data_IF_493604470862
#
_entry.id   IF_493604470862
#
_cell.length_a   1.000
_cell.length_b   1.000
_cell.length_c   1.000
_cell.angle_alpha   90.00
_cell.angle_beta   90.00
_cell.angle_gamma   90.00
#
_symmetry.space_group_name_H-M   'P 1'
#
loop_
_entity.id
_entity.type
_entity.pdbx_description
1 polymer ?
#
# COMPACT_ATOMS: atom_id res chain seq x y z
N UNK A 1 11.11 -8.18 22.60
CA UNK A 1 9.77 -7.28 21.86
C UNK A 1 9.64 -6.34 22.69
N UNK A 2 10.26 -5.32 22.38
CA UNK A 2 10.11 -4.06 23.23
C UNK A 2 8.67 -3.51 23.31
N UNK A 3 7.86 -3.58 24.63
CA UNK A 3 6.60 -3.35 24.32
C UNK A 3 5.41 -3.40 23.60
N UNK A 4 5.04 -4.80 24.13
CA UNK A 4 3.74 -5.50 23.30
C UNK A 4 2.59 -4.96 23.31
N UNK A 5 2.43 -4.16 24.30
CA UNK A 5 0.95 -3.10 24.89
C UNK A 5 1.05 -1.91 23.48
N UNK A 6 1.92 -1.44 23.39
CA UNK A 6 2.11 -0.04 22.61
C UNK A 6 1.79 -0.49 21.06
N UNK A 7 1.65 -2.08 20.64
CA UNK A 7 1.47 -2.40 19.57
C UNK A 7 -0.54 -2.64 19.42
N UNK A 8 -0.79 -3.23 20.85
CA UNK A 8 -2.16 -3.48 20.82
C UNK A 8 -3.15 -2.09 21.15
N UNK A 9 -2.64 -1.18 21.72
CA UNK A 9 -3.02 -0.21 22.01
C UNK A 9 -3.23 0.82 20.60
N UNK A 10 -2.25 0.77 19.30
CA UNK A 10 -2.26 1.53 18.44
C UNK A 10 -3.29 0.93 17.60
N UNK A 11 -3.42 -0.68 17.72
CA UNK A 11 -4.28 -1.12 16.40
C UNK A 11 -5.24 -1.08 17.43
N UNK A 12 -6.20 -0.95 18.23
CA UNK A 12 -7.40 -0.61 19.26
C UNK A 12 -8.02 1.29 19.06
N UNK A 13 -6.54 1.55 18.66
CA UNK A 13 -6.88 3.41 18.26
C UNK A 13 -7.38 3.30 16.54
N UNK A 14 -6.67 2.57 16.39
CA UNK A 14 -6.64 2.82 14.57
C UNK A 14 -7.87 2.17 13.88
N UNK A 15 -8.57 1.55 14.82
CA UNK A 15 -9.70 0.03 15.13
C UNK A 15 -10.86 0.91 15.42
N UNK A 16 -10.83 1.75 16.01
CA UNK A 16 -11.77 2.23 16.77
C UNK A 16 -12.04 4.08 15.94
N UNK A 17 -11.33 4.73 15.20
CA UNK A 17 -11.36 5.45 14.30
C UNK A 17 -11.47 4.73 13.09
N UNK A 18 -12.33 3.31 12.72
CA UNK A 18 -12.68 2.93 11.42
C UNK A 18 -11.50 2.23 10.35
N UNK A 19 -10.01 2.89 10.29
CA UNK A 19 -9.39 2.98 9.24
C UNK A 19 -8.71 1.30 9.43
N UNK A 20 -8.70 0.34 10.50
CA UNK A 20 -8.37 -0.84 10.77
C UNK A 20 -9.33 -1.82 10.86
N UNK A 21 -10.08 -3.02 10.24
CA UNK A 21 -10.98 -3.90 10.50
C UNK A 21 -10.76 -5.17 10.68
N UNK A 22 -11.14 -5.88 11.76
CA UNK A 22 -10.39 -7.13 12.77
C UNK A 22 -10.96 -6.32 14.54
N UNK A 23 -10.40 -7.43 14.97
CA UNK A 23 -9.30 -8.83 14.93
C UNK A 23 -10.68 -9.57 14.15
N UNK A 24 -9.94 -10.58 13.27
CA UNK A 24 -10.64 -11.57 12.59
C UNK A 24 -10.31 -13.12 13.10
N UNK A 25 -10.88 -13.39 13.37
CA UNK A 25 -10.92 -15.34 13.22
C UNK A 25 -10.42 -15.86 12.60
N UNK A 26 -10.57 -15.79 11.31
CA UNK A 26 -10.19 -16.46 10.06
C UNK A 26 -9.73 -15.46 9.41
N UNK A 27 -9.17 -15.89 7.84
CA UNK A 27 -8.89 -14.79 6.65
C UNK A 27 -10.34 -14.00 6.45
N UNK A 28 -10.35 -12.94 6.15
CA UNK A 28 -11.61 -12.15 6.25
C UNK A 28 -11.51 -12.02 4.18
N UNK A 29 -10.80 -12.47 3.49
CA UNK A 29 -10.88 -12.45 2.13
C UNK A 29 -9.92 -13.91 1.91
N UNK A 30 -9.81 -14.41 0.27
CA UNK A 30 -9.24 -14.79 -0.58
C UNK A 30 -7.74 -14.41 -0.64
N UNK A 31 -7.05 -15.28 -0.22
CA UNK A 31 -5.51 -14.87 -0.82
C UNK A 31 -4.73 -13.93 0.04
N UNK A 32 -5.23 -13.76 1.69
CA UNK A 32 -5.07 -12.72 2.71
C UNK A 32 -3.32 -12.98 2.89
N UNK A 33 -2.72 -11.92 2.77
CA UNK A 33 -1.55 -11.42 2.99
C UNK A 33 -0.97 -11.07 4.38
N UNK A 34 -0.38 -11.59 5.21
CA UNK A 34 0.30 -11.42 6.38
C UNK A 34 1.64 -10.48 6.37
N UNK A 35 1.79 -9.52 6.48
CA UNK A 35 2.66 -8.59 6.80
C UNK A 35 3.09 -8.14 8.20
N UNK A 36 4.47 -8.49 8.32
CA UNK A 36 4.49 -8.65 10.12
C UNK A 36 4.83 -6.99 10.31
N UNK A 37 4.10 -6.92 11.68
CA UNK A 37 4.17 -5.30 12.24
C UNK A 37 5.68 -5.08 13.04
N UNK A 38 6.10 -4.01 12.95
CA UNK A 38 7.24 -3.60 13.54
C UNK A 38 7.15 -2.33 14.26
N UNK A 39 7.45 -1.93 15.15
CA UNK A 39 8.02 -0.43 16.39
C UNK A 39 8.86 0.22 15.88
N UNK A 40 8.83 1.48 15.95
CA UNK A 40 10.35 2.48 15.98
C UNK A 40 10.01 3.69 16.99
N UNK A 41 10.36 3.82 17.95
CA UNK A 41 10.84 5.01 18.63
C UNK A 41 10.29 6.35 17.90
N UNK A 42 9.25 7.64 18.15
CA UNK A 42 9.86 8.97 17.85
C UNK A 42 10.72 9.34 18.41
N UNK A 43 11.15 10.64 17.88
CA UNK A 43 12.05 11.79 18.88
C UNK A 43 10.98 12.00 20.65
N UNK A 44 10.23 12.01 20.51
CA UNK A 44 9.20 11.94 21.70
C UNK A 44 9.19 11.05 22.51
N UNK A 45 9.84 11.05 23.81
CA UNK A 45 9.78 9.71 24.69
C UNK A 45 8.30 9.01 24.61
N UNK A 46 8.13 7.60 25.23
CA UNK A 46 7.23 7.42 24.99
C UNK A 46 6.15 6.48 23.98
N UNK A 47 6.31 7.91 22.31
CA UNK A 47 6.12 7.40 21.14
C UNK A 47 6.44 6.66 20.74
N UNK A 48 5.81 5.79 19.67
CA UNK A 48 6.19 5.20 19.10
C UNK A 48 5.56 5.43 17.43
N UNK A 49 5.95 4.71 16.19
CA UNK A 49 5.39 4.71 15.02
C UNK A 49 5.21 3.30 14.90
N UNK A 50 4.08 2.97 14.45
CA UNK A 50 3.72 1.28 13.70
C UNK A 50 4.26 1.24 12.09
N UNK A 51 4.61 -0.13 11.79
CA UNK A 51 5.28 0.05 10.69
C UNK A 51 4.64 -1.32 10.35
N UNK A 52 3.75 -1.73 8.89
CA UNK A 52 3.74 -2.49 8.11
C UNK A 52 4.97 -2.89 7.52
N UNK A 53 5.24 -3.89 7.72
CA UNK A 53 6.03 -4.18 6.52
C UNK A 53 5.81 -5.05 5.45
N UNK A 54 5.50 -4.16 4.36
CA UNK A 54 4.84 -4.46 3.60
C UNK A 54 5.46 -5.19 2.03
N UNK A 55 6.88 -5.06 2.16
CA UNK A 55 7.83 -6.28 1.46
C UNK A 55 8.37 -7.10 1.91
N UNK A 56 7.54 -8.19 3.11
CA UNK A 56 8.07 -9.09 3.18
C UNK A 56 6.64 -10.40 3.43
N UNK A 57 6.97 -11.24 3.22
CA UNK A 57 8.06 -12.01 2.36
C UNK A 57 8.71 -11.66 0.86
N UNK A 58 9.69 -11.37 1.16
CA UNK A 58 10.52 -11.57 -0.89
C UNK A 58 9.82 -11.80 -1.70
N UNK A 59 9.05 -11.81 -2.81
CA UNK A 59 8.55 -12.84 -3.78
C UNK A 59 7.55 -13.22 -3.69
N UNK A 60 6.46 -13.17 -2.28
CA UNK A 60 5.02 -12.80 -1.62
C UNK A 60 4.63 -11.99 -1.18
N UNK A 61 5.32 -10.91 -0.93
CA UNK A 61 4.24 -9.63 -0.03
C UNK A 61 3.45 -9.07 -1.08
N UNK A 62 2.89 -8.37 -0.28
CA UNK A 62 1.66 -7.09 -1.30
C UNK A 62 2.19 -6.58 -2.01
N UNK A 63 3.42 -5.62 -1.83
CA UNK A 63 4.42 -5.14 -3.13
C UNK A 63 4.76 -5.79 -3.89
N UNK A 64 5.07 -7.23 -4.15
CA UNK A 64 5.53 -7.91 -5.20
C UNK A 64 4.00 -8.18 -6.25
N UNK A 65 3.12 -7.83 -6.03
CA UNK A 65 1.73 -7.82 -6.47
C UNK A 65 1.44 -6.87 -7.81
N UNK A 66 1.96 -5.43 -7.35
CA UNK A 66 1.62 -4.73 -7.65
C UNK A 66 2.80 -4.77 -9.07
N UNK A 67 1.85 -4.96 -10.35
CA UNK A 67 2.47 -4.56 -11.67
C UNK A 67 3.19 -3.58 -12.06
N UNK A 68 4.62 -3.07 -12.17
CA UNK A 68 5.09 -2.20 -12.80
C UNK A 68 4.30 -1.40 -13.73
N UNK A 69 3.89 0.08 -13.79
CA UNK A 69 2.64 0.59 -14.66
C UNK A 69 1.27 0.95 -14.45
N UNK A 70 1.02 -0.13 -13.19
CA UNK A 70 -0.45 -0.07 -12.71
C UNK A 70 -0.67 1.62 -12.23
N UNK A 71 -0.11 2.54 -11.61
CA UNK A 71 -0.31 3.52 -11.54
C UNK A 71 1.01 4.67 -11.61
N UNK A 72 0.82 6.17 -11.95
CA UNK A 72 1.90 7.02 -12.38
C UNK A 72 1.47 7.62 -11.17
N UNK A 73 2.63 7.90 -10.32
CA UNK A 73 2.59 9.41 -9.50
C UNK A 73 3.19 10.15 -10.26
N UNK A 74 2.64 11.27 -10.09
CA UNK A 74 3.21 12.98 -10.36
C UNK A 74 3.67 13.60 -9.34
N UNK A 75 5.05 13.89 -9.23
CA UNK A 75 5.25 15.06 -7.88
C UNK A 75 5.59 16.11 -8.49
N UNK A 76 4.63 17.18 -7.44
CA UNK A 76 5.18 18.88 -8.11
C UNK A 76 6.81 19.07 -7.90
N UNK A 77 7.73 19.31 -8.63
CA UNK A 77 8.90 19.31 -8.60
C UNK A 77 9.30 20.65 -7.96
N UNK A 78 10.52 20.41 -7.04
CA UNK A 78 11.23 21.55 -6.54
C UNK A 78 11.02 23.07 -7.64
N UNK A 79 11.70 23.24 -8.54
CA UNK A 79 11.73 23.93 -9.52
C UNK A 79 10.27 24.63 -9.46
N UNK A 80 9.42 24.10 -9.95
CA UNK A 80 7.71 24.56 -10.02
C UNK A 80 7.41 25.20 -8.47
N UNK A 81 8.06 25.03 -7.49
CA UNK A 81 8.05 25.34 -6.18
C UNK A 81 8.47 26.96 -5.93
N UNK A 82 9.97 26.97 -7.00
CA UNK A 82 10.49 28.34 -6.73
C UNK A 82 9.69 29.17 -7.92
N UNK A 83 9.04 28.78 -8.91
CA UNK A 83 8.90 29.54 -10.25
C UNK A 83 7.64 29.92 -9.14
N UNK A 84 6.55 29.16 -8.89
CA UNK A 84 5.94 30.12 -7.63
C UNK A 84 6.13 31.10 -6.99
N UNK A 85 7.19 30.81 -6.03
CA UNK A 85 7.76 31.88 -5.11
C UNK A 85 7.92 32.73 -5.65
N UNK A 86 8.88 33.19 -6.82
CA UNK A 86 9.61 34.27 -7.75
C UNK A 86 8.22 34.64 -8.59
N UNK A 87 7.33 34.11 -8.79
CA UNK A 87 5.98 34.68 -9.37
C UNK A 87 5.04 35.51 -8.21
N UNK A 88 5.19 35.25 -6.91
CA UNK A 88 4.75 35.93 -6.26
C UNK A 88 5.60 37.06 -6.13
N UNK A 89 6.39 37.51 -6.23
CA UNK A 89 7.06 38.61 -6.08
C UNK A 89 7.91 39.13 -4.69
N UNK A 90 8.48 40.39 -4.58
CA UNK A 90 9.37 40.17 -3.63
C UNK A 90 8.38 41.35 -2.53
N UNK A 91 8.14 40.80 -1.32
CA UNK A 91 7.20 40.80 -0.03
C UNK A 91 6.31 40.60 -0.09
N UNK A 92 5.91 38.89 -1.28
CA UNK A 92 4.55 38.33 -0.30
C UNK A 92 5.02 37.52 0.68
N UNK A 93 3.89 37.72 1.44
CA UNK A 93 3.46 36.63 2.19
C UNK A 93 3.33 35.26 2.06
N UNK A 94 4.21 33.68 2.85
CA UNK A 94 4.09 32.82 2.88
C UNK A 94 3.04 31.95 3.90
N UNK A 95 2.36 30.93 3.55
CA UNK A 95 1.74 30.33 5.02
C UNK A 95 2.42 28.81 4.26
N UNK A 96 2.39 27.81 5.32
CA UNK A 96 2.56 26.53 4.90
C UNK A 96 1.65 25.71 6.04
N UNK A 97 0.94 25.17 5.37
CA UNK A 97 -0.42 23.90 5.66
C UNK A 97 0.49 22.32 5.50
N UNK A 98 0.46 21.58 6.82
CA UNK A 98 1.06 20.00 6.47
C UNK A 98 -0.75 19.69 7.02
N UNK A 99 -0.59 18.90 6.14
CA UNK A 99 -2.10 17.69 6.10
C UNK A 99 -1.84 16.61 7.26
N UNK A 100 -2.11 16.50 7.92
CA UNK A 100 -1.74 15.50 9.11
C UNK A 100 -2.37 13.70 8.50
N UNK A 101 -1.77 13.17 8.47
CA UNK A 101 -1.89 11.48 8.06
C UNK A 101 -2.87 11.40 6.86
N UNK A 102 -2.05 12.58 5.63
CA UNK A 102 -2.65 12.45 4.51
C UNK A 102 -3.41 11.01 4.28
N UNK A 103 -2.31 9.95 4.31
CA UNK A 103 -2.70 8.82 3.58
C UNK A 103 -4.13 8.31 3.92
N UNK A 104 -4.55 8.62 5.21
CA UNK A 104 -5.76 7.98 6.05
C UNK A 104 -7.25 8.63 5.52
N UNK A 105 -6.79 9.71 4.52
CA UNK A 105 -8.00 10.23 4.41
C UNK A 105 -8.13 10.20 2.77
N UNK A 106 -7.27 8.94 1.84
CA UNK A 106 -7.53 8.20 0.91
C UNK A 106 -8.15 7.19 1.21
N UNK A 107 -9.23 7.02 0.59
CA UNK A 107 -10.06 5.82 0.87
C UNK A 107 -9.44 4.31 -0.30
N UNK A 108 -9.24 3.44 0.14
CA UNK A 108 -8.73 1.85 -0.72
C UNK A 108 -10.05 1.66 -1.27
N UNK A 109 -9.82 1.20 -2.70
CA UNK A 109 -10.80 1.37 -3.56
C UNK A 109 -11.28 -0.53 -3.50
N UNK A 110 -12.37 -0.69 -3.37
CA UNK A 110 -13.06 -2.19 -3.05
C UNK A 110 -12.42 -3.36 -3.72
N UNK A 111 -12.00 -3.10 -5.03
CA UNK A 111 -10.88 -4.07 -5.90
C UNK A 111 -10.08 -3.93 -5.54
N UNK A 112 -9.35 -3.05 -4.84
CA UNK A 112 -7.99 -3.55 -3.83
C UNK A 112 -7.96 -4.30 -2.62
N UNK A 113 -9.45 -4.43 -2.22
CA UNK A 113 -9.55 -5.44 -0.54
C UNK A 113 -10.14 -7.16 -1.03
N UNK A 114 -10.70 -6.84 -2.23
CA UNK A 114 -10.75 -8.34 -2.81
C UNK A 114 -10.15 -8.58 -4.26
N UNK A 115 -9.24 -9.42 -4.65
CA UNK A 115 -8.36 -9.29 -5.32
C UNK A 115 -9.03 -9.23 -6.75
N UNK A 116 -8.40 -8.48 -7.96
CA UNK A 116 -8.80 -8.04 -8.99
C UNK A 116 -8.10 -9.83 -9.27
N UNK A 117 -9.09 -9.97 -10.36
CA UNK A 117 -8.56 -11.44 -11.57
C UNK A 117 -7.44 -11.17 -12.12
N UNK A 118 -6.37 -10.29 -11.54
CA UNK A 118 -4.55 -10.59 -12.23
C UNK A 118 -4.19 -11.59 -12.06
N UNK A 119 -5.05 -12.95 -11.44
CA UNK A 119 -4.51 -14.22 -11.72
C UNK A 119 -5.24 -15.35 -12.62
N UNK A 120 -5.72 -14.55 -13.23
CA UNK A 120 -6.10 -15.51 -14.86
C UNK A 120 -4.95 -15.40 -15.90
N UNK A 121 -3.63 -15.31 -15.78
CA UNK A 121 -3.18 -15.35 -16.83
C UNK A 121 -1.72 -16.48 -17.16
N UNK A 122 -1.68 -17.12 -16.18
CA UNK A 122 -0.49 -17.98 -15.90
C UNK A 122 -1.09 -19.71 -15.49
N UNK A 123 -1.88 -20.01 -15.77
CA UNK A 123 -2.86 -21.08 -15.84
C UNK A 123 -3.12 -21.97 -16.97
N UNK A 124 -3.79 -21.30 -18.06
CA UNK A 124 -4.20 -21.70 -19.25
C UNK A 124 -3.22 -21.72 -20.53
N UNK A 125 -1.92 -21.68 -20.40
CA UNK A 125 -1.36 -22.25 -21.61
C UNK A 125 -0.69 -23.22 -21.35
N UNK A 126 -1.48 -24.68 -20.43
CA UNK A 126 -0.39 -25.81 -21.23
C UNK A 126 -0.57 -26.13 -22.43
N UNK A 127 0.37 -25.54 -23.46
CA UNK A 127 -0.06 -26.15 -24.84
C UNK A 127 0.98 -27.84 -24.76
N UNK A 128 0.24 -28.57 -24.51
CA UNK A 128 0.59 -29.78 -24.63
C UNK A 128 0.46 -30.05 -25.57
N UNK A 129 1.19 -30.56 -26.65
CA UNK A 129 1.34 -30.76 -28.36
C UNK A 129 0.26 -32.31 -28.20
N UNK A 130 -0.34 -32.67 -29.01
CA UNK A 130 -0.23 -33.79 -29.80
C UNK A 130 -0.20 -33.79 -30.93
N UNK A 131 0.26 -34.19 -31.91
CA UNK A 131 0.36 -34.30 -33.55
C UNK A 131 -0.74 -35.66 -33.92
N UNK A 132 -1.17 -35.24 -35.11
CA UNK A 132 -1.68 -36.57 -35.80
C UNK A 132 -2.23 -35.89 -36.87
N UNK A 133 -2.32 -36.74 -38.38
CA UNK A 133 -1.86 -36.54 -39.72
C UNK A 133 -3.48 -36.98 -40.61
N UNK A 134 -3.69 -35.78 -41.33
CA UNK A 134 -4.01 -35.94 -42.49
C UNK A 134 -5.82 -35.74 -43.04
N UNK A 135 -6.51 -35.90 -43.71
CA UNK A 135 -6.18 -35.53 -45.23
C UNK A 135 -6.92 -34.94 -45.95
N UNK A 136 -6.38 -34.28 -47.51
CA UNK A 136 -6.64 -33.35 -48.65
C UNK A 136 -7.78 -33.90 -49.17
N UNK A 137 -8.77 -32.95 -49.55
CA UNK A 137 -9.51 -33.08 -50.29
C UNK A 137 -9.96 -31.70 -50.86
#
# INVERSE_FOLDING_TARGET
MEAPGVVQEKLEKERQLGRVAGPFTQPPLPNFIVSPLGIVPKKEQGKYRLIHHLSFLKGSSMNDYLKEGTCSVCYASFDEAIDLAHAAGKGALMAKADIESVFRLLLVHPEYLSPPSLLRSVQDLRVSGEVELRRVR
#
